data_IF_853215036154
#
_entry.id   IF_853215036154
#
_cell.length_a   1.000
_cell.length_b   1.000
_cell.length_c   1.000
_cell.angle_alpha   90.00
_cell.angle_beta   90.00
_cell.angle_gamma   90.00
#
_symmetry.space_group_name_H-M   'P 1'
#
loop_
_entity.id
_entity.type
_entity.pdbx_description
1 polymer ?
#
# COMPACT_ATOMS: atom_id res chain seq x y z
N UNK A 1 9.82 2.79 -19.64
CA UNK A 1 9.80 1.69 -18.08
C UNK A 1 9.05 2.83 -17.46
N UNK A 2 8.48 3.15 -17.36
CA UNK A 2 7.39 4.39 -16.66
C UNK A 2 7.45 4.05 -15.21
N UNK A 3 8.16 4.30 -14.30
CA UNK A 3 8.36 3.85 -12.92
C UNK A 3 7.49 4.64 -12.10
N UNK A 4 6.70 3.78 -11.35
CA UNK A 4 5.53 4.62 -10.08
C UNK A 4 6.24 6.03 -9.73
N UNK A 5 5.66 7.24 -9.55
CA UNK A 5 6.39 8.29 -9.41
C UNK A 5 5.57 8.69 -8.21
N UNK A 6 4.62 8.35 -7.25
CA UNK A 6 4.11 8.59 -6.02
C UNK A 6 3.51 9.89 -6.13
N UNK A 7 2.74 10.24 -7.22
CA UNK A 7 2.21 11.53 -7.49
C UNK A 7 0.77 10.97 -6.46
N UNK A 8 -0.42 12.45 -5.99
CA UNK A 8 -1.42 12.18 -5.46
C UNK A 8 -1.85 11.36 -6.68
N UNK A 9 -2.18 12.10 -7.60
CA UNK A 9 -2.85 11.30 -9.05
C UNK A 9 -3.27 9.66 -8.44
N UNK A 10 -1.20 9.22 -8.65
CA UNK A 10 -1.21 7.90 -9.07
C UNK A 10 -1.91 7.10 -8.08
N UNK A 11 -1.65 7.41 -6.92
CA UNK A 11 -2.21 6.90 -5.58
C UNK A 11 -3.52 6.77 -5.48
N UNK A 12 -4.34 7.78 -5.97
CA UNK A 12 -5.93 8.44 -5.93
C UNK A 12 -6.17 7.00 -7.07
N UNK A 13 -5.54 7.17 -8.20
CA UNK A 13 -6.15 6.02 -8.93
C UNK A 13 -5.93 4.46 -8.53
N UNK A 14 -4.61 4.25 -8.40
CA UNK A 14 -4.70 2.97 -7.35
C UNK A 14 -5.48 2.60 -6.56
N UNK A 15 -6.29 3.55 -5.93
CA UNK A 15 -7.84 3.02 -4.78
C UNK A 15 -8.80 3.24 -5.49
N UNK A 16 -8.89 4.31 -6.69
CA UNK A 16 -9.74 4.05 -6.93
C UNK A 16 -10.34 2.69 -8.28
N UNK A 17 -9.39 2.14 -8.61
CA UNK A 17 -9.04 1.17 -9.39
C UNK A 17 -9.49 -0.01 -8.82
N UNK A 18 -9.37 -0.34 -7.60
CA UNK A 18 -9.14 -1.50 -6.36
C UNK A 18 -9.78 -1.42 -5.27
N UNK A 19 -11.14 -2.48 -5.25
CA UNK A 19 -11.85 -2.62 -3.99
C UNK A 19 -11.20 -2.24 -2.64
N UNK A 20 -9.91 -2.57 -2.72
CA UNK A 20 -9.41 -3.04 -1.48
C UNK A 20 -7.83 -3.43 -1.48
N UNK A 21 -7.02 -1.54 -1.18
CA UNK A 21 -6.30 -1.60 -1.45
C UNK A 21 -5.20 -1.45 0.56
N UNK A 22 -4.19 -2.33 0.37
CA UNK A 22 -3.40 -2.43 1.89
C UNK A 22 -1.78 -1.68 1.23
N UNK A 23 -1.45 -0.42 1.80
CA UNK A 23 -0.30 0.33 2.08
C UNK A 23 0.11 -0.61 3.29
N UNK A 24 1.49 -1.27 3.04
CA UNK A 24 2.27 -1.80 4.17
C UNK A 24 3.77 -1.67 3.88
N UNK A 25 4.47 -2.25 5.20
CA UNK A 25 6.17 -2.28 5.31
C UNK A 25 6.34 -3.51 4.68
N UNK A 26 6.67 -4.08 3.32
CA UNK A 26 7.04 -5.37 2.70
C UNK A 26 5.73 -5.72 1.65
N UNK A 27 6.05 -7.02 1.64
CA UNK A 27 4.65 -7.53 1.11
C UNK A 27 3.57 -8.50 1.62
N UNK A 28 2.49 -9.15 1.46
CA UNK A 28 1.75 -10.05 2.11
C UNK A 28 2.40 -11.85 2.62
N UNK A 29 3.22 -11.86 1.63
CA UNK A 29 4.26 -13.31 1.40
C UNK A 29 5.07 -12.81 2.44
N UNK A 30 5.96 -11.75 2.68
CA UNK A 30 7.59 -10.80 3.09
C UNK A 30 6.54 -9.44 4.00
N UNK A 31 6.29 -9.80 4.97
CA UNK A 31 5.91 -8.56 5.86
C UNK A 31 6.89 -8.11 6.71
N UNK A 32 7.53 -6.51 6.75
CA UNK A 32 8.73 -6.25 7.19
C UNK A 32 8.13 -5.54 8.65
N UNK A 33 6.65 -5.61 9.34
CA UNK A 33 6.35 -5.13 10.10
C UNK A 33 5.41 -5.43 10.72
N UNK A 34 5.39 -6.19 12.50
CA UNK A 34 4.07 -6.76 12.63
C UNK A 34 3.00 -6.15 12.70
N UNK A 35 2.82 -4.85 12.84
CA UNK A 35 1.24 -4.22 12.31
C UNK A 35 0.93 -4.76 10.73
N UNK A 36 1.88 -4.59 9.97
CA UNK A 36 1.38 -5.22 8.35
C UNK A 36 1.38 -6.33 8.46
N UNK A 37 2.08 -7.40 9.02
CA UNK A 37 1.50 -9.07 9.42
C UNK A 37 0.76 -8.95 9.13
N UNK A 38 -0.21 -8.34 10.67
CA UNK A 38 -1.71 -8.42 11.18
C UNK A 38 -2.40 -8.18 9.89
N UNK A 39 -2.37 -7.06 9.37
CA UNK A 39 -3.47 -6.56 8.80
C UNK A 39 -3.27 -7.49 7.50
N UNK A 40 -2.41 -7.51 6.73
CA UNK A 40 -2.31 -8.69 5.55
C UNK A 40 -2.95 -10.16 6.08
N UNK A 41 -3.10 -10.75 7.29
CA UNK A 41 -3.51 -11.74 7.65
C UNK A 41 -5.22 -11.21 8.04
N UNK A 42 -5.50 -10.68 8.08
CA UNK A 42 -6.99 -10.24 7.91
C UNK A 42 -7.59 -9.92 6.51
N UNK A 43 -6.77 -9.09 6.14
CA UNK A 43 -6.90 -9.44 4.39
C UNK A 43 -7.10 -10.69 3.51
N UNK A 44 -6.07 -11.60 3.93
CA UNK A 44 -6.29 -13.11 3.61
C UNK A 44 -7.72 -13.75 3.46
N UNK A 45 -7.77 -13.65 5.29
CA UNK A 45 -9.05 -14.00 5.79
C UNK A 45 -10.30 -14.02 5.45
N UNK A 46 -10.73 -12.31 4.68
CA UNK A 46 -11.94 -11.70 4.12
C UNK A 46 -12.24 -13.05 2.40
N UNK A 47 -10.65 -13.68 2.15
CA UNK A 47 -11.13 -14.31 0.83
C UNK A 47 -11.52 -13.49 -0.09
N UNK A 48 -10.97 -11.84 -0.31
CA UNK A 48 -11.52 -10.85 -1.23
C UNK A 48 -9.98 -10.69 -2.02
N UNK A 49 -9.78 -10.38 -2.81
CA UNK A 49 -8.73 -9.98 -3.48
C UNK A 49 -8.61 -8.55 -3.40
N UNK A 50 -7.01 -7.94 -2.72
CA UNK A 50 -6.64 -6.92 -2.22
C UNK A 50 -5.26 -6.54 -3.00
N UNK A 51 -5.12 -5.28 -3.44
CA UNK A 51 -3.61 -4.94 -3.98
C UNK A 51 -2.80 -4.57 -2.51
N UNK A 52 -1.91 -4.91 -2.47
CA UNK A 52 -0.65 -4.21 -1.94
C UNK A 52 0.07 -3.23 -2.15
N UNK A 53 0.66 -2.03 -1.65
CA UNK A 53 1.46 -1.25 -1.95
C UNK A 53 2.62 -1.54 -0.96
N UNK A 54 3.48 -1.81 -1.45
CA UNK A 54 4.89 -1.70 -0.53
C UNK A 54 5.80 -0.51 -0.15
N UNK A 55 5.32 0.51 0.74
CA UNK A 55 5.78 1.79 0.77
C UNK A 55 7.26 1.79 1.42
N UNK A 56 7.81 0.57 1.63
CA UNK A 56 9.73 0.42 2.05
C UNK A 56 10.76 0.60 0.23
N UNK A 57 9.48 -0.11 -0.94
CA UNK A 57 10.30 0.00 -2.04
C UNK A 57 10.76 1.08 -2.60
N UNK A 58 10.46 2.26 -1.98
CA UNK A 58 10.65 3.72 -2.70
C UNK A 58 10.84 4.77 -1.39
N UNK A 59 11.81 5.09 -1.47
CA UNK A 59 11.72 6.54 -0.34
C UNK A 59 11.11 7.62 0.14
N UNK A 60 10.18 7.66 -1.71
CA UNK A 60 9.37 8.56 -1.53
C UNK A 60 8.05 8.38 -1.11
N UNK A 61 8.02 7.57 -0.99
CA UNK A 61 6.54 6.70 -0.82
C UNK A 61 5.63 6.68 0.76
N UNK A 62 6.88 6.76 1.55
CA UNK A 62 5.93 6.83 2.79
C UNK A 62 5.49 8.66 3.11
N UNK A 63 6.52 9.35 2.68
CA UNK A 63 6.24 11.21 2.51
C UNK A 63 4.87 10.98 1.75
N UNK A 64 5.02 10.88 0.26
CA UNK A 64 3.70 11.06 -0.37
C UNK A 64 2.26 10.24 -0.05
N UNK A 65 2.61 9.01 0.73
CA UNK A 65 1.28 8.24 1.43
C UNK A 65 1.25 9.19 2.14
N UNK A 66 1.46 9.84 3.20
CA UNK A 66 1.19 10.61 4.23
C UNK A 66 0.52 11.78 3.96
N UNK A 67 1.31 12.22 3.10
CA UNK A 67 0.60 13.85 2.33
C UNK A 67 -0.84 13.63 1.54
N UNK A 68 -0.60 13.04 0.87
CA UNK A 68 -2.24 12.37 0.07
C UNK A 68 -3.18 11.44 0.82
N UNK A 69 -2.73 11.25 1.80
CA UNK A 69 -3.99 10.79 2.62
C UNK A 69 -4.61 11.41 3.78
N UNK A 70 -3.72 12.51 4.06
CA UNK A 70 -3.75 13.52 5.13
C UNK A 70 -3.64 12.88 6.42
N UNK A 71 -2.99 11.67 6.63
CA UNK A 71 -2.62 11.20 7.99
C UNK A 71 -1.10 10.82 8.11
N UNK A 72 -0.68 10.80 9.43
CA UNK A 72 0.55 11.14 9.84
C UNK A 72 0.96 9.57 9.95
#
# INVERSE_FOLDING_TARGET
>A
MTGFNWTAEELQNVVDENKLVLFMKGTPEQPQCGFSARAAMVFQQLEMPFVSVNILSDPRAIPAVCEWSDWP
#
